data_IF_245786832765
#
_entry.id   IF_245786832765
#
_cell.length_a   1.000
_cell.length_b   1.000
_cell.length_c   1.000
_cell.angle_alpha   90.00
_cell.angle_beta   90.00
_cell.angle_gamma   90.00
#
_symmetry.space_group_name_H-M   'P 1'
#
loop_
_entity.id
_entity.type
_entity.pdbx_description
1 polymer ?
#
# COMPACT_ATOMS: atom_id res chain seq x y z
N UNK A 1 4.59 -36.59 1.46
CA UNK A 1 3.22 -36.13 2.13
C UNK A 1 3.24 -34.71 1.91
N UNK A 2 2.13 -34.09 1.09
CA UNK A 2 1.88 -33.43 0.60
C UNK A 2 0.99 -32.34 2.37
N UNK A 3 1.46 -31.80 3.11
CA UNK A 3 1.02 -31.09 3.64
C UNK A 3 -0.50 -29.81 3.40
N UNK A 4 -1.06 -29.94 3.10
CA UNK A 4 -2.26 -29.22 2.35
C UNK A 4 -2.77 -28.01 3.89
N UNK A 5 -2.51 -26.95 3.82
CA UNK A 5 -2.98 -25.75 4.70
C UNK A 5 -4.48 -25.36 4.56
N UNK A 6 -5.12 -25.33 5.53
CA UNK A 6 -6.08 -24.96 5.80
C UNK A 6 -6.28 -23.40 5.39
N UNK A 7 -7.70 -23.12 4.70
CA UNK A 7 -7.59 -21.98 4.29
C UNK A 7 -7.33 -20.73 5.35
N UNK A 8 -7.76 -21.06 6.90
CA UNK A 8 -7.47 -20.00 8.40
C UNK A 8 -5.98 -20.04 8.42
N UNK A 9 -5.09 -21.38 7.91
CA UNK A 9 -3.93 -21.56 7.61
C UNK A 9 -3.04 -20.52 6.85
N UNK A 10 -3.65 -20.72 5.44
CA UNK A 10 -3.58 -19.92 4.72
C UNK A 10 -3.29 -18.28 4.47
N UNK A 11 -4.56 -17.77 5.09
CA UNK A 11 -4.47 -16.40 5.60
C UNK A 11 -3.99 -16.17 6.92
N UNK A 12 -3.97 -16.70 7.49
CA UNK A 12 -2.40 -16.53 9.15
C UNK A 12 -1.15 -16.12 8.01
N UNK A 13 -0.80 -17.01 7.09
CA UNK A 13 0.34 -16.99 6.38
C UNK A 13 0.61 -15.97 5.09
N UNK A 14 -0.22 -15.57 4.47
CA UNK A 14 -0.03 -15.31 3.46
C UNK A 14 -1.97 -14.43 2.96
N UNK A 15 -2.00 -13.02 3.17
CA UNK A 15 -3.27 -12.27 3.32
C UNK A 15 -2.64 -11.01 1.78
N UNK A 16 -3.61 -11.44 1.20
CA UNK A 16 -3.29 -9.95 -0.07
C UNK A 16 -4.67 -9.72 -0.52
N UNK A 17 -4.70 -8.02 -0.49
CA UNK A 17 -5.91 -7.67 -0.29
C UNK A 17 -5.57 -5.94 -1.51
N UNK A 18 -6.88 -5.50 -1.91
CA UNK A 18 -6.55 -4.69 -3.09
C UNK A 18 -7.04 -3.50 -2.53
N UNK A 19 -6.55 -2.31 -1.97
CA UNK A 19 -7.07 -1.37 -1.72
C UNK A 19 -7.07 -0.18 -2.72
N UNK A 20 -8.67 0.00 -2.77
CA UNK A 20 -8.89 1.35 -3.81
C UNK A 20 -8.28 2.74 -3.68
N UNK A 21 -7.46 3.43 -3.66
CA UNK A 21 -7.19 4.92 -3.37
C UNK A 21 -7.96 5.34 -4.82
N UNK A 22 -7.96 6.68 -4.80
CA UNK A 22 -8.55 7.88 -5.71
C UNK A 22 -7.52 8.46 -6.39
N UNK A 23 -7.32 8.65 -7.52
CA UNK A 23 -6.88 9.68 -8.46
C UNK A 23 -8.06 11.18 -8.50
N UNK A 24 -7.11 11.75 -8.28
CA UNK A 24 -8.20 13.04 -8.49
C UNK A 24 -7.95 14.18 -9.73
N UNK A 25 -8.49 14.25 -10.51
CA UNK A 25 -8.21 14.78 -12.17
C UNK A 25 -8.55 16.35 -11.64
N UNK A 26 -7.08 17.30 -12.93
CA UNK A 26 -7.16 18.33 -12.82
C UNK A 26 -7.71 18.98 -13.55
N UNK A 27 -8.65 18.45 -14.36
CA UNK A 27 -9.23 19.33 -15.04
C UNK A 27 -10.10 17.65 -16.18
N UNK A 28 -11.14 17.83 -16.33
CA UNK A 28 -12.34 17.57 -17.51
C UNK A 28 -12.49 15.97 -17.65
N UNK A 29 -11.67 15.24 -16.28
CA UNK A 29 -11.48 14.02 -15.98
C UNK A 29 -12.24 13.14 -15.24
N UNK A 30 -12.99 11.96 -15.06
CA UNK A 30 -13.38 11.38 -14.21
C UNK A 30 -12.47 10.91 -13.37
N UNK A 31 -12.86 10.99 -11.59
CA UNK A 31 -11.85 10.74 -11.10
C UNK A 31 -11.79 8.86 -11.17
N UNK A 32 -10.23 8.33 -11.00
CA UNK A 32 -10.19 6.85 -11.15
C UNK A 32 -9.84 6.28 -9.72
N UNK A 33 -10.48 4.94 -9.71
CA UNK A 33 -10.06 4.59 -8.30
C UNK A 33 -8.99 3.24 -8.94
N UNK A 34 -7.77 3.09 -8.36
CA UNK A 34 -6.85 2.64 -8.90
C UNK A 34 -6.06 1.27 -7.56
N UNK A 35 -6.19 -0.01 -7.87
CA UNK A 35 -5.94 -0.96 -6.83
C UNK A 35 -4.88 -0.73 -6.67
N UNK A 36 -4.27 -0.75 -5.51
CA UNK A 36 -2.56 -0.33 -4.74
C UNK A 36 -3.20 -2.23 -3.78
N UNK A 37 -1.96 -3.40 -4.15
CA UNK A 37 -1.67 -4.39 -3.68
C UNK A 37 -1.06 -4.07 -2.74
N UNK A 38 -1.66 -5.09 -1.70
CA UNK A 38 -0.83 -5.10 -0.14
C UNK A 38 -0.84 -6.32 0.24
N UNK A 39 0.49 -7.19 0.38
CA UNK A 39 0.66 -8.16 0.74
C UNK A 39 1.13 -8.25 1.92
N UNK A 40 0.72 -9.65 2.86
CA UNK A 40 1.34 -9.56 3.77
C UNK A 40 1.29 -11.24 4.13
N UNK A 41 3.20 -11.40 4.61
CA UNK A 41 3.18 -12.69 4.84
C UNK A 41 3.84 -12.93 6.02
N UNK A 42 3.56 -14.24 6.79
CA UNK A 42 4.13 -14.17 8.19
C UNK A 42 4.44 -15.64 8.58
N UNK A 43 5.50 -15.49 9.03
CA UNK A 43 6.22 -16.53 9.58
C UNK A 43 6.60 -16.76 10.98
N UNK A 44 6.22 -17.44 11.96
CA UNK A 44 6.37 -17.16 13.23
C UNK A 44 6.34 -16.02 13.57
N UNK A 45 7.72 -15.22 14.07
CA UNK A 45 8.19 -13.84 14.65
C UNK A 45 8.36 -13.36 13.07
N UNK A 46 8.33 -13.70 12.65
CA UNK A 46 8.79 -12.05 11.53
C UNK A 46 7.35 -12.16 10.68
N UNK A 47 7.08 -11.32 9.78
CA UNK A 47 6.48 -10.51 9.09
C UNK A 47 6.90 -9.85 7.81
N UNK A 48 6.64 -9.99 7.01
CA UNK A 48 6.80 -9.19 5.17
C UNK A 48 5.34 -8.26 4.90
N UNK A 49 5.37 -7.24 4.92
CA UNK A 49 4.91 -6.43 4.53
C UNK A 49 4.94 -5.92 3.03
N UNK A 50 3.97 -5.76 2.11
CA UNK A 50 4.80 -5.11 0.89
C UNK A 50 3.71 -4.58 0.14
N UNK A 51 4.20 -3.31 -0.36
CA UNK A 51 3.20 -2.08 -1.34
C UNK A 51 3.06 -2.59 -2.94
N UNK A 52 2.33 -2.16 -3.41
CA UNK A 52 2.67 -2.43 -4.93
C UNK A 52 2.73 -0.77 -5.26
N UNK A 53 3.38 -0.02 -4.63
CA UNK A 53 3.24 1.61 -5.03
C UNK A 53 5.01 1.89 -4.60
N UNK A 54 5.39 3.40 -5.03
CA UNK A 54 6.68 3.78 -4.92
C UNK A 54 6.52 4.81 -3.13
N UNK A 55 6.28 4.03 -2.04
CA UNK A 55 6.29 4.44 -0.75
C UNK A 55 7.13 5.07 -0.16
N UNK A 56 6.27 6.19 0.42
CA UNK A 56 7.29 7.24 1.17
C UNK A 56 7.72 6.94 2.58
N UNK A 57 8.61 6.98 2.71
CA UNK A 57 9.17 6.29 4.34
C UNK A 57 8.68 6.31 5.61
N UNK A 58 7.93 7.34 5.83
CA UNK A 58 6.99 7.23 7.01
C UNK A 58 5.95 6.63 6.73
N UNK A 59 5.44 5.80 5.55
CA UNK A 59 4.49 4.80 5.72
C UNK A 59 4.95 3.96 6.14
N UNK A 60 5.85 3.50 5.09
CA UNK A 60 6.64 2.28 5.50
C UNK A 60 7.06 2.03 6.86
N UNK A 61 7.53 2.97 7.99
CA UNK A 61 7.94 2.91 9.05
C UNK A 61 6.52 2.77 10.19
N UNK A 62 5.42 3.24 9.62
CA UNK A 62 4.49 3.19 10.41
C UNK A 62 3.66 1.97 10.73
N UNK A 63 4.00 1.37 9.21
CA UNK A 63 3.30 0.05 8.71
C UNK A 63 4.19 -1.06 9.51
N UNK A 64 5.56 -1.14 9.65
CA UNK A 64 7.08 -1.90 10.66
C UNK A 64 6.33 -1.63 12.05
N UNK A 65 5.68 -0.24 12.66
CA UNK A 65 5.44 0.07 13.99
C UNK A 65 4.39 -0.69 14.45
N UNK A 66 3.13 -0.80 13.57
CA UNK A 66 2.11 -1.47 13.53
C UNK A 66 2.11 -3.23 13.62
N UNK A 67 3.19 -3.70 13.03
CA UNK A 67 3.26 -5.46 13.57
C UNK A 67 3.51 -5.83 14.56
N UNK A 68 2.76 -6.50 15.20
CA UNK A 68 2.86 -7.54 16.00
C UNK A 68 4.45 -8.58 16.54
N UNK A 69 4.96 -8.55 15.24
CA UNK A 69 5.74 -9.60 15.28
C UNK A 69 7.02 -8.90 15.87
N UNK A 70 8.37 -9.90 16.03
CA UNK A 70 9.48 -9.25 16.39
C UNK A 70 10.33 -8.64 15.45
N UNK A 71 10.64 -9.37 14.08
CA UNK A 71 10.84 -8.91 12.89
C UNK A 71 10.14 -8.68 12.15
N UNK A 72 9.96 -7.16 11.59
CA UNK A 72 9.11 -6.89 10.47
C UNK A 72 9.80 -5.74 9.52
N UNK A 73 10.03 -6.84 7.70
CA UNK A 73 10.36 -6.33 6.66
C UNK A 73 9.50 -5.66 5.89
N UNK A 74 9.93 -4.79 5.12
CA UNK A 74 8.85 -4.44 4.41
C UNK A 74 9.46 -3.92 2.96
N UNK A 75 8.75 -4.28 1.93
CA UNK A 75 9.36 -3.58 0.04
C UNK A 75 8.29 -3.29 0.19
N UNK A 76 8.52 -1.82 -1.03
CA UNK A 76 7.48 -1.25 -1.67
C UNK A 76 7.95 -2.17 -3.21
N UNK A 77 7.14 -1.06 -4.23
CA UNK A 77 7.26 -1.53 -5.44
C UNK A 77 7.12 -3.12 -5.78
N UNK A 78 5.79 -3.69 -4.90
CA UNK A 78 5.77 -5.25 -4.90
C UNK A 78 4.77 -5.58 -5.60
N UNK A 79 4.14 -6.73 -6.45
CA UNK A 79 3.36 -6.82 -7.15
C UNK A 79 2.54 -6.08 -8.07
N UNK A 80 3.60 -4.87 -8.06
CA UNK A 80 2.83 -4.06 -9.09
C UNK A 80 3.18 -2.75 -8.34
N UNK A 81 3.01 -1.33 -9.23
CA UNK A 81 3.22 -0.26 -8.99
C UNK A 81 2.38 0.33 -9.80
N UNK A 82 1.90 1.57 -8.38
CA UNK A 82 0.34 2.96 -9.08
C UNK A 82 1.52 3.82 -8.86
N UNK A 83 2.93 4.46 -8.86
CA UNK A 83 3.31 5.11 -9.06
C UNK A 83 3.46 5.76 -7.37
N UNK A 84 3.97 6.61 -6.84
CA UNK A 84 4.01 7.41 -5.71
C UNK A 84 2.75 7.27 -4.49
N UNK A 85 3.11 7.09 -3.36
CA UNK A 85 2.20 7.16 -2.45
C UNK A 85 2.61 8.04 -1.45
N UNK A 86 2.57 9.12 -1.44
CA UNK A 86 3.02 10.32 -0.42
C UNK A 86 1.78 10.08 0.29
N UNK A 87 2.44 10.78 2.19
CA UNK A 87 1.73 11.37 3.03
C UNK A 87 0.80 12.04 2.63
N UNK A 88 -0.45 12.33 3.44
CA UNK A 88 -1.32 13.60 3.45
C UNK A 88 -0.85 15.15 3.52
N UNK A 89 0.74 14.82 4.36
CA UNK A 89 0.80 16.54 4.56
C UNK A 89 1.81 16.77 3.23
N UNK A 90 2.30 16.07 2.90
CA UNK A 90 2.99 15.59 1.21
C UNK A 90 2.51 16.30 0.19
N UNK A 91 0.63 16.14 -0.12
CA UNK A 91 0.05 16.85 -0.59
C UNK A 91 0.20 18.48 -0.74
N UNK A 92 -0.01 19.03 0.25
CA UNK A 92 0.66 20.79 0.41
C UNK A 92 1.62 20.84 -0.33
N UNK A 93 2.77 20.51 -0.14
CA UNK A 93 3.90 20.29 -0.34
C UNK A 93 4.59 20.35 -2.02
N UNK A 94 3.74 19.45 -2.45
CA UNK A 94 3.77 18.74 -3.62
C UNK A 94 4.98 18.53 -4.22
N UNK A 95 5.31 19.07 -5.82
CA UNK A 95 6.61 18.15 -6.14
C UNK A 95 6.49 17.32 -7.15
N UNK A 96 7.75 16.50 -7.46
CA UNK A 96 7.71 15.80 -8.49
C UNK A 96 6.79 14.56 -8.23
N UNK A 97 6.81 14.28 -7.25
CA UNK A 97 6.11 12.64 -6.61
C UNK A 97 4.49 12.81 -6.30
N UNK A 98 4.35 14.05 -6.24
CA UNK A 98 2.54 14.65 -5.70
C UNK A 98 2.26 15.55 -7.30
N UNK A 99 2.29 16.02 -7.53
CA UNK A 99 2.26 16.46 -8.69
C UNK A 99 2.55 16.48 -10.07
N UNK A 100 3.42 15.42 -10.65
CA UNK A 100 3.95 15.45 -11.85
C UNK A 100 3.76 13.35 -12.33
N UNK A 101 4.40 13.11 -11.36
CA UNK A 101 4.44 11.30 -11.10
C UNK A 101 3.50 10.64 -11.88
N UNK A 102 1.75 11.53 -11.24
CA UNK A 102 1.07 10.66 -11.43
C UNK A 102 0.53 10.60 -12.74
N UNK A 103 1.15 11.38 -13.89
CA UNK A 103 0.93 11.38 -15.53
C UNK A 103 1.94 10.47 -16.10
N UNK A 104 2.74 10.45 -15.53
CA UNK A 104 3.84 9.07 -15.80
C UNK A 104 3.59 8.06 -15.80
N UNK A 105 2.72 7.97 -14.59
CA UNK A 105 1.53 6.37 -14.34
C UNK A 105 0.58 6.34 -15.09
N UNK A 106 0.21 7.61 -15.78
CA UNK A 106 -0.85 7.82 -16.76
C UNK A 106 -2.36 7.86 -15.99
N UNK A 107 -2.72 8.43 -14.55
CA UNK A 107 -3.45 8.96 -14.09
C UNK A 107 -3.85 9.97 -14.08
N UNK A 108 -5.23 10.36 -13.86
CA UNK A 108 -6.07 11.37 -14.62
C UNK A 108 -5.38 12.69 -13.69
N UNK A 109 -4.64 12.69 -12.47
CA UNK A 109 -3.96 13.61 -11.92
C UNK A 109 -3.52 13.25 -10.82
N UNK A 110 -3.67 14.03 -9.45
CA UNK A 110 -2.87 13.85 -7.70
C UNK A 110 -3.78 12.45 -7.64
N UNK A 111 -2.52 11.82 -6.47
CA UNK A 111 -3.77 10.89 -5.77
C UNK A 111 -4.11 11.68 -4.29
N UNK A 112 -5.25 11.39 -3.97
CA UNK A 112 -6.61 11.84 -2.53
C UNK A 112 -5.31 11.82 -1.72
N UNK A 113 -5.41 12.91 -0.63
CA UNK A 113 -4.45 13.11 0.08
C UNK A 113 -4.65 11.88 1.05
N UNK A 114 -5.88 11.43 1.02
CA UNK A 114 -6.20 10.60 2.59
C UNK A 114 -5.71 8.90 1.90
N UNK A 115 -4.89 8.74 0.79
CA UNK A 115 -4.72 7.47 -0.14
C UNK A 115 -3.74 6.28 0.96
N UNK A 116 -2.93 7.61 1.83
CA UNK A 116 -1.71 6.56 2.97
C UNK A 116 -2.83 6.39 3.43
N UNK A 117 -3.54 7.03 4.16
CA UNK A 117 -4.42 6.40 5.30
C UNK A 117 -5.25 4.93 5.06
N UNK A 118 -5.69 5.20 3.87
CA UNK A 118 -6.78 4.26 3.40
C UNK A 118 -6.08 2.82 3.29
N UNK A 119 -4.66 2.68 2.79
CA UNK A 119 -3.58 1.97 2.84
C UNK A 119 -3.27 1.50 4.44
N UNK A 120 -2.94 2.42 5.24
CA UNK A 120 -2.51 2.44 6.58
C UNK A 120 -4.01 1.46 7.53
N UNK A 121 -4.92 1.54 7.25
CA UNK A 121 -6.13 1.30 7.57
C UNK A 121 -6.53 0.05 7.25
N UNK A 122 -5.77 -0.62 5.88
CA UNK A 122 -5.98 -1.69 5.49
C UNK A 122 -5.41 -2.48 6.34
N UNK A 123 -4.01 -2.18 6.65
CA UNK A 123 -2.75 -3.10 6.87
C UNK A 123 -3.29 -3.62 8.27
N UNK A 124 -4.38 -2.38 8.91
CA UNK A 124 -4.52 -2.53 10.16
C UNK A 124 -6.08 -3.58 10.77
N UNK A 125 -6.46 -3.72 9.54
CA UNK A 125 -7.11 -4.74 9.08
C UNK A 125 -6.55 -6.57 8.69
N UNK A 126 -5.86 -6.56 8.33
CA UNK A 126 -4.61 -7.67 8.11
C UNK A 126 -4.40 -7.94 9.73
N UNK A 127 -3.98 -7.09 10.56
CA UNK A 127 -2.81 -7.57 11.68
C UNK A 127 -4.15 -8.56 12.15
N UNK A 128 -3.65 -10.12 11.95
CA UNK A 128 -3.80 -11.26 12.96
C UNK A 128 -2.73 -11.77 14.02
#
# INVERSE_FOLDING_TARGET
METQMTSEEHQAFLAETRVGIISIPEQRREPLTVPVILTHIKVDDLALYTLGAEVFTEIGMEIKQMSSTSHTLFANVSNGCIGYLPTASEHALGGYEVDLSPYFYRLPGRLRADSAERVLEAVKNLQI
#
